data_IF_124020816432
#
_entry.id   IF_124020816432
#
_cell.length_a   1.000
_cell.length_b   1.000
_cell.length_c   1.000
_cell.angle_alpha   90.00
_cell.angle_beta   90.00
_cell.angle_gamma   90.00
#
_symmetry.space_group_name_H-M   'P 1'
#
loop_
_entity.id
_entity.type
_entity.pdbx_description
1 polymer ?
#
# COMPACT_ATOMS: atom_id res chain seq x y z
N UNK A 1 -0.97 26.05 -4.95
CA UNK A 1 -1.14 25.78 -6.42
C UNK A 1 -2.15 24.48 -6.20
N UNK A 2 -3.28 24.78 -6.57
CA UNK A 2 -4.39 23.76 -6.59
C UNK A 2 -3.98 22.67 -7.18
N UNK A 3 -4.15 21.04 -6.96
CA UNK A 3 -3.30 20.34 -7.60
C UNK A 3 -4.52 20.11 -8.62
N UNK A 4 -4.10 19.96 -10.10
CA UNK A 4 -4.84 19.51 -11.13
C UNK A 4 -4.97 17.74 -11.22
N UNK A 5 -5.26 17.55 -10.30
CA UNK A 5 -6.51 15.85 -9.69
C UNK A 5 -6.90 15.69 -11.30
N UNK A 6 -6.96 14.85 -11.97
CA UNK A 6 -7.93 14.19 -12.97
C UNK A 6 -9.14 14.07 -12.45
N UNK A 7 -10.33 14.40 -13.49
CA UNK A 7 -11.50 14.14 -13.22
C UNK A 7 -12.12 13.21 -12.47
N UNK A 8 -12.89 13.26 -11.27
CA UNK A 8 -13.67 12.26 -10.57
C UNK A 8 -14.16 11.25 -11.67
N UNK A 9 -14.55 11.66 -12.63
CA UNK A 9 -15.60 10.41 -13.12
C UNK A 9 -14.58 9.15 -14.23
N UNK A 10 -13.06 9.54 -13.67
CA UNK A 10 -11.74 8.60 -14.00
C UNK A 10 -12.01 7.91 -13.60
N UNK A 11 -12.42 7.75 -12.28
CA UNK A 11 -12.67 6.66 -11.56
C UNK A 11 -13.79 5.74 -11.83
N UNK A 12 -14.53 5.63 -12.71
CA UNK A 12 -15.38 4.98 -13.32
C UNK A 12 -14.65 3.82 -14.42
N UNK A 13 -13.55 4.24 -14.77
CA UNK A 13 -12.78 3.10 -15.36
C UNK A 13 -12.26 1.67 -14.63
N UNK A 14 -12.44 1.67 -13.50
CA UNK A 14 -11.62 0.45 -12.50
C UNK A 14 -12.76 -0.54 -13.03
N UNK A 15 -13.90 -0.60 -13.45
CA UNK A 15 -14.76 -1.94 -14.17
C UNK A 15 -14.39 -2.31 -15.48
N UNK A 16 -13.54 -1.46 -16.58
CA UNK A 16 -12.75 -2.05 -17.34
C UNK A 16 -11.41 -2.65 -16.97
N UNK A 17 -10.61 -1.78 -16.26
CA UNK A 17 -9.64 -2.42 -15.64
C UNK A 17 -9.76 -3.86 -15.17
N UNK A 18 -10.81 -3.91 -13.89
CA UNK A 18 -11.17 -5.43 -13.41
C UNK A 18 -11.23 -6.18 -14.58
N UNK A 19 -12.08 -6.05 -15.72
CA UNK A 19 -12.75 -6.73 -16.67
C UNK A 19 -11.65 -7.38 -17.24
N UNK A 20 -10.48 -6.41 -17.56
CA UNK A 20 -9.20 -6.59 -18.69
C UNK A 20 -8.17 -7.79 -17.36
N UNK A 21 -8.00 -7.54 -16.09
CA UNK A 21 -6.97 -8.18 -14.94
C UNK A 21 -8.36 -9.96 -15.25
N UNK A 22 -9.63 -9.99 -15.50
CA UNK A 22 -9.87 -10.87 -15.08
C UNK A 22 -10.02 -11.66 -16.32
N UNK A 23 -9.70 -11.17 -17.27
CA UNK A 23 -8.99 -11.67 -18.44
C UNK A 23 -7.90 -12.34 -18.97
N UNK A 24 -6.99 -11.90 -18.33
CA UNK A 24 -5.87 -11.98 -18.27
C UNK A 24 -5.40 -13.09 -17.41
N UNK A 25 -5.78 -12.96 -15.97
CA UNK A 25 -5.61 -13.88 -15.12
C UNK A 25 -6.74 -15.34 -15.15
N UNK A 26 -7.52 -15.56 -16.34
CA UNK A 26 -8.05 -16.79 -16.37
C UNK A 26 -7.31 -17.17 -17.80
N UNK A 27 -6.96 -16.32 -18.27
CA UNK A 27 -5.90 -17.06 -19.44
C UNK A 27 -4.50 -17.44 -19.12
N UNK A 28 -3.72 -16.78 -18.04
CA UNK A 28 -2.31 -17.72 -17.72
C UNK A 28 -2.67 -18.33 -15.54
N UNK A 29 -2.52 -19.88 -16.00
CA UNK A 29 -2.07 -20.38 -14.53
C UNK A 29 -1.34 -20.30 -14.03
N UNK A 30 -2.12 -19.83 -12.50
CA UNK A 30 -0.73 -20.16 -11.70
C UNK A 30 0.68 -20.27 -11.17
N UNK A 31 1.69 -19.84 -11.73
CA UNK A 31 3.25 -20.10 -10.91
C UNK A 31 2.52 -20.68 -9.60
N UNK A 32 2.76 -22.05 -8.88
CA UNK A 32 3.34 -21.87 -7.15
C UNK A 32 4.37 -22.20 -7.04
N UNK A 33 4.85 -21.02 -6.11
CA UNK A 33 6.12 -21.48 -5.47
C UNK A 33 6.43 -21.80 -4.12
N UNK A 34 7.06 -22.85 -3.82
CA UNK A 34 7.31 -23.77 -2.52
C UNK A 34 7.36 -22.56 -1.21
N UNK A 35 8.34 -21.50 -1.63
CA UNK A 35 8.91 -20.86 -0.91
C UNK A 35 8.69 -19.10 -0.97
N UNK A 36 7.62 -18.92 -1.68
CA UNK A 36 6.61 -18.18 -1.97
C UNK A 36 7.09 -17.12 -0.76
N UNK A 37 7.36 -15.60 -0.88
CA UNK A 37 7.33 -14.42 0.84
C UNK A 37 6.03 -14.21 0.73
N UNK A 38 5.95 -14.05 2.49
CA UNK A 38 4.57 -14.10 2.90
C UNK A 38 4.47 -12.10 2.17
N UNK A 39 2.65 -11.68 2.41
CA UNK A 39 2.12 -10.62 2.22
C UNK A 39 1.46 -10.05 2.99
N UNK A 40 1.84 -9.51 3.54
CA UNK A 40 0.50 -8.37 3.98
C UNK A 40 0.47 -7.01 3.21
N UNK A 41 -1.34 -6.89 2.76
CA UNK A 41 -2.19 -6.20 2.31
C UNK A 41 -2.90 -4.83 2.95
N UNK A 42 -2.73 -3.68 3.13
CA UNK A 42 -2.96 -2.69 3.63
C UNK A 42 -3.88 -1.53 2.54
N UNK A 43 -5.37 -1.49 2.70
CA UNK A 43 -6.41 -0.98 2.06
C UNK A 43 -5.92 0.75 2.14
N UNK A 44 -6.84 1.40 1.10
CA UNK A 44 -6.71 2.58 1.37
C UNK A 44 -7.20 3.62 2.44
N UNK A 45 -7.78 4.98 2.90
CA UNK A 45 -8.55 6.20 3.18
C UNK A 45 -9.82 5.69 3.08
N UNK A 46 -10.11 5.18 4.01
CA UNK A 46 -11.79 4.54 4.01
C UNK A 46 -12.47 3.47 3.77
N UNK A 47 -11.15 2.60 3.02
CA UNK A 47 -11.43 1.33 2.54
C UNK A 47 -11.51 -0.01 3.72
N UNK A 48 -11.62 -1.10 3.61
CA UNK A 48 -11.35 -2.07 4.59
C UNK A 48 -10.80 -2.97 3.84
N UNK A 49 -10.24 -4.14 4.10
CA UNK A 49 -9.45 -5.75 3.41
C UNK A 49 -10.70 -6.39 2.20
N UNK A 50 -11.69 -5.68 2.39
CA UNK A 50 -12.36 -6.43 1.47
C UNK A 50 -11.49 -5.49 -0.05
N UNK A 51 -11.75 -4.47 -0.34
CA UNK A 51 -11.11 -3.48 -0.98
C UNK A 51 -10.01 -3.95 -1.64
N UNK A 52 -9.13 -5.05 -1.25
CA UNK A 52 -8.05 -5.79 -2.22
C UNK A 52 -8.18 -7.41 -1.92
N UNK A 53 -9.25 -7.54 -1.58
CA UNK A 53 -9.91 -9.30 -2.12
C UNK A 53 -9.42 -10.02 -3.23
N UNK A 54 -9.41 -9.27 -4.69
CA UNK A 54 -9.34 -9.55 -5.30
C UNK A 54 -7.55 -9.77 -5.46
N UNK A 55 -6.77 -8.85 -5.02
CA UNK A 55 -5.20 -8.92 -5.41
C UNK A 55 -5.02 -10.40 -3.41
N UNK A 56 -5.52 -10.33 -2.56
CA UNK A 56 -5.83 -11.11 -1.80
C UNK A 56 -5.54 -12.67 -2.57
N UNK A 57 -6.86 -13.03 -3.19
CA UNK A 57 -7.27 -14.05 -3.98
C UNK A 57 -6.12 -14.55 -5.10
N UNK A 58 -5.51 -13.28 -5.83
CA UNK A 58 -4.81 -13.83 -6.71
C UNK A 58 -3.34 -14.21 -6.19
N UNK A 59 -3.05 -13.52 -5.17
CA UNK A 59 -1.46 -13.83 -4.47
C UNK A 59 -1.32 -15.29 -3.75
N UNK A 60 -2.85 -15.70 -3.00
CA UNK A 60 -2.79 -16.87 -2.30
C UNK A 60 -3.30 -18.15 -3.57
N UNK A 61 -3.73 -17.87 -4.77
CA UNK A 61 -3.28 -18.70 -5.45
C UNK A 61 -2.17 -19.30 -6.75
N UNK A 62 -0.78 -18.34 -6.36
CA UNK A 62 0.77 -18.17 -6.24
C UNK A 62 0.50 -18.87 -5.30
N UNK A 63 0.65 -19.14 -3.93
CA UNK A 63 1.02 -19.64 -2.81
C UNK A 63 2.01 -18.94 -1.62
N UNK A 64 1.00 -17.89 -2.31
CA UNK A 64 1.83 -16.26 -1.13
C UNK A 64 1.05 -16.98 0.30
N UNK A 65 1.72 -16.84 1.62
CA UNK A 65 0.79 -16.46 2.52
C UNK A 65 0.74 -15.20 2.89
N UNK A 66 -0.73 -14.79 3.13
CA UNK A 66 -1.54 -13.47 2.80
C UNK A 66 -2.39 -13.35 3.99
N UNK A 67 -1.21 -11.94 4.79
CA UNK A 67 -2.23 -11.47 5.76
C UNK A 67 -2.95 -10.23 5.41
N UNK A 68 -3.99 -9.75 6.10
CA UNK A 68 -4.89 -8.63 5.77
C UNK A 68 -4.41 -7.87 6.72
N UNK A 69 -4.57 -6.26 6.60
CA UNK A 69 -4.34 -5.36 7.74
C UNK A 69 -5.77 -5.33 9.06
N UNK A 70 -6.73 -6.16 9.09
CA UNK A 70 -7.90 -6.21 9.73
C UNK A 70 -8.63 -4.61 9.77
N UNK A 71 -8.37 -3.95 9.06
CA UNK A 71 -9.32 -2.64 9.01
C UNK A 71 -10.64 -2.97 8.55
N UNK A 72 -11.72 -3.06 9.04
CA UNK A 72 -13.00 -2.69 8.22
C UNK A 72 -13.23 -1.44 7.86
N UNK A 73 -12.17 -0.07 8.05
CA UNK A 73 -12.33 1.29 7.26
C UNK A 73 -10.51 1.85 7.69
N UNK A 74 -10.13 2.39 6.80
CA UNK A 74 -8.67 2.81 7.59
C UNK A 74 -9.53 4.61 7.28
N UNK A 75 -9.47 4.19 8.53
CA UNK A 75 -9.62 5.70 9.15
C UNK A 75 -9.31 6.27 10.39
N UNK A 76 -8.63 5.29 11.14
CA UNK A 76 -8.25 5.87 12.64
C UNK A 76 -6.60 6.24 12.63
N UNK A 77 -6.22 6.86 13.73
CA UNK A 77 -5.01 7.53 13.72
C UNK A 77 -4.00 6.63 12.92
N UNK A 78 -2.92 7.18 12.40
CA UNK A 78 -1.73 6.65 11.51
C UNK A 78 -1.34 5.98 12.29
N UNK A 79 -0.62 6.35 13.46
CA UNK A 79 0.18 6.14 14.64
C UNK A 79 0.12 4.53 15.00
N UNK A 80 -1.39 4.48 15.36
CA UNK A 80 -2.04 3.37 15.98
C UNK A 80 -2.37 1.97 15.42
N UNK A 81 -2.38 2.67 13.93
CA UNK A 81 -2.05 1.39 12.66
C UNK A 81 -0.83 0.80 12.75
N UNK A 82 -0.56 1.54 12.61
CA UNK A 82 1.10 1.25 11.72
C UNK A 82 1.57 0.22 13.36
N UNK A 83 1.93 0.73 14.44
CA UNK A 83 2.11 -0.02 15.92
C UNK A 83 1.35 -1.08 15.95
N UNK A 84 0.22 -1.08 15.65
CA UNK A 84 -0.79 -2.03 15.59
C UNK A 84 -0.41 -3.08 14.70
N UNK A 85 -0.06 -3.09 13.20
CA UNK A 85 0.45 -3.64 11.94
C UNK A 85 2.43 -4.28 12.54
N UNK A 86 2.88 -3.66 13.05
CA UNK A 86 4.10 -4.18 13.67
C UNK A 86 4.06 -5.42 13.96
N UNK A 87 3.12 -5.50 14.96
CA UNK A 87 3.19 -6.91 15.78
C UNK A 87 2.87 -8.01 14.82
N UNK A 88 1.28 -7.53 13.57
CA UNK A 88 1.03 -8.71 12.20
C UNK A 88 2.28 -8.49 11.29
N UNK A 89 2.99 -7.95 11.40
CA UNK A 89 4.69 -8.12 10.48
C UNK A 89 5.50 -8.74 11.04
N UNK A 90 5.99 -8.75 12.29
CA UNK A 90 6.86 -9.85 13.31
C UNK A 90 6.56 -11.15 13.21
N UNK A 91 5.25 -11.41 13.13
CA UNK A 91 4.01 -13.11 13.53
C UNK A 91 4.52 -12.86 11.80
N UNK A 92 4.42 -12.24 11.10
CA UNK A 92 3.81 -13.18 9.94
C UNK A 92 5.75 -13.43 8.96
N UNK A 93 6.61 -12.50 9.60
CA UNK A 93 7.68 -12.76 9.71
C UNK A 93 8.67 -14.36 10.07
N UNK A 94 8.34 -14.47 11.71
CA UNK A 94 8.23 -15.17 11.89
C UNK A 94 7.64 -16.90 11.62
N UNK A 95 6.76 -16.77 11.36
CA UNK A 95 5.34 -17.61 10.46
C UNK A 95 6.00 -18.10 9.19
N UNK A 96 6.33 -17.11 7.93
CA UNK A 96 7.17 -17.72 6.82
C UNK A 96 8.43 -17.99 6.94
N UNK A 97 8.71 -17.79 7.91
CA UNK A 97 10.51 -18.03 8.53
C UNK A 97 11.27 -17.27 7.49
N UNK A 98 10.99 -15.85 6.95
CA UNK A 98 11.34 -14.69 6.01
C UNK A 98 11.04 -13.73 6.27
N UNK A 99 11.47 -12.58 5.08
CA UNK A 99 10.91 -11.47 5.06
C UNK A 99 9.57 -11.16 4.09
N UNK A 100 8.94 -10.35 4.75
CA UNK A 100 7.51 -10.23 4.46
C UNK A 100 7.59 -8.92 3.00
N UNK A 101 6.18 -9.33 1.93
CA UNK A 101 6.35 -7.91 1.62
C UNK A 101 5.30 -6.90 1.91
N UNK A 102 5.00 -5.94 1.70
CA UNK A 102 4.02 -4.73 2.42
C UNK A 102 3.51 -4.26 0.86
N UNK A 103 2.27 -4.76 1.04
CA UNK A 103 1.50 -3.82 -0.56
C UNK A 103 0.68 -3.22 0.17
N UNK A 104 0.69 -1.51 -0.46
CA UNK A 104 -0.57 -0.27 0.50
C UNK A 104 -1.17 0.27 -1.05
N UNK A 105 -2.22 0.25 -0.86
CA UNK A 105 -3.04 1.03 -1.55
C UNK A 105 -3.35 2.41 -0.93
N UNK A 106 -2.83 3.38 -1.52
CA UNK A 106 -3.23 5.01 -1.38
C UNK A 106 -2.56 5.04 0.47
N UNK A 107 -3.30 5.93 1.01
CA UNK A 107 -3.13 5.79 2.47
C UNK A 107 -2.63 4.51 3.37
N UNK A 108 -3.25 3.46 2.62
CA UNK A 108 -2.36 2.13 3.09
C UNK A 108 -1.20 1.78 2.66
N UNK A 109 -0.73 2.52 1.82
CA UNK A 109 1.05 2.79 0.97
C UNK A 109 1.71 3.33 1.98
N UNK A 110 1.35 4.32 2.13
CA UNK A 110 1.95 5.30 3.40
C UNK A 110 2.41 4.84 4.80
N UNK A 111 1.02 3.79 5.43
CA UNK A 111 1.30 3.08 6.52
C UNK A 111 2.35 1.97 6.02
N UNK A 112 2.08 0.96 5.09
CA UNK A 112 3.44 0.30 4.36
C UNK A 112 4.64 0.83 4.91
N UNK A 113 4.64 1.71 4.02
CA UNK A 113 5.70 2.56 4.36
C UNK A 113 6.72 3.14 5.53
N UNK A 114 5.74 3.31 6.50
CA UNK A 114 6.15 4.01 7.82
C UNK A 114 6.77 2.42 8.56
N UNK A 115 5.98 1.16 8.58
CA UNK A 115 6.31 0.06 8.64
C UNK A 115 7.76 -0.37 8.23
N UNK A 116 7.78 -0.38 6.86
CA UNK A 116 9.40 -0.70 6.30
C UNK A 116 10.71 0.18 6.78
N UNK A 117 10.50 1.12 7.49
CA UNK A 117 11.22 1.79 8.28
C UNK A 117 11.35 1.33 9.49
N UNK A 118 10.16 1.10 10.09
CA UNK A 118 10.68 0.84 11.66
C UNK A 118 10.91 -1.10 11.86
N UNK A 119 10.56 -1.50 10.41
CA UNK A 119 10.73 -2.88 10.84
C UNK A 119 11.63 -3.11 9.26
N UNK A 120 13.06 -2.65 9.49
CA UNK A 120 13.31 -2.97 8.05
C UNK A 120 14.09 -4.49 7.64
N UNK A 121 14.78 -5.46 9.13
CA UNK A 121 15.10 -6.30 9.42
C UNK A 121 13.84 -7.51 8.90
N UNK A 122 12.46 -7.08 8.94
CA UNK A 122 11.72 -7.52 8.60
C UNK A 122 10.68 -7.90 7.11
N UNK A 123 10.91 -6.72 6.45
CA UNK A 123 10.71 -6.65 5.23
C UNK A 123 11.41 -6.57 4.14
N UNK A 124 11.55 -7.59 3.32
CA UNK A 124 11.91 -7.39 1.90
C UNK A 124 11.20 -6.46 0.62
N UNK A 125 10.03 -6.51 0.59
CA UNK A 125 9.56 -5.75 -0.29
C UNK A 125 8.30 -4.83 0.16
N UNK A 126 8.35 -3.52 -0.70
CA UNK A 126 7.52 -2.63 -0.47
C UNK A 126 6.58 -2.04 -1.66
N UNK A 127 5.59 -2.10 -1.80
CA UNK A 127 4.91 -1.63 -2.91
C UNK A 127 4.07 -1.02 -2.61
N UNK A 128 3.96 0.57 -2.92
CA UNK A 128 3.16 1.53 -3.21
C UNK A 128 2.02 1.68 -4.11
N UNK A 129 0.78 1.84 -3.77
CA UNK A 129 -0.04 2.02 -5.13
C UNK A 129 -1.24 3.35 -4.73
N UNK A 130 -0.66 3.96 -5.80
CA UNK A 130 -1.11 5.84 -5.48
C UNK A 130 -0.85 6.75 -4.35
N UNK A 131 0.17 6.41 -3.76
CA UNK A 131 0.33 6.64 -2.24
C UNK A 131 0.92 8.05 -1.89
N UNK A 132 0.73 8.79 -1.37
CA UNK A 132 0.57 10.20 -1.49
C UNK A 132 1.90 10.20 -0.18
N UNK A 133 3.16 9.50 -0.41
CA UNK A 133 4.54 9.93 0.82
C UNK A 133 4.85 11.16 1.22
N UNK A 134 4.86 11.89 -0.39
CA UNK A 134 5.98 13.14 -0.01
C UNK A 134 5.02 14.43 0.41
N UNK A 135 3.83 14.11 0.29
CA UNK A 135 2.35 15.37 0.84
C UNK A 135 1.55 14.69 1.04
N UNK A 136 0.93 14.16 2.11
CA UNK A 136 -0.29 13.05 2.79
C UNK A 136 -1.75 14.12 2.09
N UNK A 137 -2.21 15.17 2.21
CA UNK A 137 -3.11 15.54 1.92
C UNK A 137 -3.13 16.18 0.30
N UNK A 138 -2.08 16.16 -0.69
CA UNK A 138 -2.06 15.84 -1.85
C UNK A 138 -3.15 15.43 -2.45
N UNK A 139 -4.52 15.95 -2.44
CA UNK A 139 -5.84 15.23 -2.73
C UNK A 139 -6.56 15.85 -3.09
N UNK A 140 -7.57 14.75 -3.94
CA UNK A 140 -8.71 16.10 -4.79
C UNK A 140 -9.44 16.90 -3.61
N UNK A 141 -10.52 17.80 -3.83
CA UNK A 141 -11.22 18.50 -3.11
C UNK A 141 -12.24 17.59 -2.26
N UNK A 142 -12.91 16.97 -3.48
CA UNK A 142 -13.96 16.43 -2.24
C UNK A 142 -13.18 15.30 -1.67
N UNK A 143 -12.05 14.43 -1.57
CA UNK A 143 -11.39 14.05 -0.51
C UNK A 143 -11.16 14.57 0.92
N UNK A 144 -10.65 15.87 0.07
CA UNK A 144 -10.13 17.00 1.33
C UNK A 144 -10.98 16.75 2.74
N UNK A 145 -11.86 17.28 2.11
CA UNK A 145 -13.36 17.58 2.61
C UNK A 145 -13.84 16.79 3.40
N UNK A 146 -14.01 15.12 3.00
CA UNK A 146 -14.24 14.23 3.92
C UNK A 146 -12.97 13.91 4.77
N UNK A 147 -11.87 14.04 4.49
CA UNK A 147 -10.75 13.79 5.73
C UNK A 147 -11.37 15.26 6.91
N UNK A 148 -11.38 16.07 6.34
CA UNK A 148 -11.55 17.48 7.28
C UNK A 148 -13.08 17.06 8.15
N UNK A 149 -13.58 16.61 7.54
CA UNK A 149 -14.81 16.22 8.05
C UNK A 149 -15.10 14.93 9.12
N UNK A 150 -14.11 13.65 8.98
CA UNK A 150 -13.80 12.47 9.44
C UNK A 150 -13.04 12.78 10.90
N UNK A 151 -11.93 14.08 10.49
CA UNK A 151 -11.42 14.44 11.97
C UNK A 151 -12.04 15.40 12.62
N UNK A 152 -13.06 16.16 12.03
CA UNK A 152 -13.99 16.84 13.31
C UNK A 152 -14.77 15.69 13.74
N UNK A 153 -15.58 14.36 13.45
CA UNK A 153 -15.84 13.95 14.39
C UNK A 153 -14.71 13.09 15.32
N UNK A 154 -13.78 12.24 14.69
CA UNK A 154 -12.69 12.00 15.93
C UNK A 154 -12.62 13.19 17.07
N UNK A 155 -12.10 15.05 17.01
CA UNK A 155 -12.44 16.09 18.35
C UNK A 155 -13.40 16.14 19.08
N UNK A 156 -14.79 15.49 18.16
CA UNK A 156 -15.80 15.04 19.24
C UNK A 156 -15.78 14.06 19.58
N UNK A 157 -14.83 12.98 20.11
CA UNK A 157 -14.56 11.65 20.67
C UNK A 157 -15.48 10.78 19.86
N UNK A 158 -15.81 10.69 18.59
CA UNK A 158 -15.84 9.28 18.03
C UNK A 158 -14.72 8.41 17.78
N UNK A 159 -14.89 6.91 18.77
CA UNK A 159 -13.91 6.31 18.86
C UNK A 159 -13.31 5.85 17.54
N UNK A 160 -12.18 4.54 17.16
CA UNK A 160 -11.30 4.79 16.12
C UNK A 160 -11.71 5.51 14.66
N UNK A 161 -11.49 6.76 15.34
CA UNK A 161 -11.40 8.12 13.72
C UNK A 161 -10.44 8.83 14.33
N UNK A 162 -9.37 9.09 13.19
CA UNK A 162 -8.16 10.15 13.42
C UNK A 162 -9.02 11.43 14.34
N UNK A 163 -8.43 12.28 15.00
CA UNK A 163 -8.96 13.39 15.31
C UNK A 163 -7.89 14.62 14.30
N UNK A 164 -7.85 15.80 14.27
CA UNK A 164 -6.89 17.17 13.50
C UNK A 164 -5.76 17.12 14.09
N UNK A 165 -5.40 17.08 15.55
CA UNK A 165 -4.10 16.51 16.18
C UNK A 165 -3.53 15.51 15.46
N UNK A 166 -3.80 14.51 14.66
CA UNK A 166 -3.08 13.12 14.19
C UNK A 166 -2.70 14.14 12.69
N UNK A 167 -3.09 15.70 12.30
CA UNK A 167 -2.15 15.76 11.22
C UNK A 167 -1.35 16.29 11.50
N UNK A 168 -1.17 17.41 12.78
CA UNK A 168 -0.14 18.29 12.99
C UNK A 168 0.49 17.79 14.35
N UNK A 169 0.11 17.24 15.31
CA UNK A 169 0.53 16.86 16.55
C UNK A 169 1.65 16.01 16.47
N UNK A 170 1.46 15.71 17.76
CA UNK A 170 2.98 15.19 18.31
C UNK A 170 2.42 13.49 18.14
N UNK A 171 0.93 12.69 18.29
CA UNK A 171 0.81 11.78 18.19
C UNK A 171 0.92 11.03 16.56
N UNK A 172 0.95 11.62 15.90
CA UNK A 172 1.64 11.29 14.47
C UNK A 172 2.86 11.71 14.13
N UNK A 173 4.21 12.31 14.87
CA UNK A 173 5.31 12.64 14.29
C UNK A 173 5.76 11.75 14.30
N UNK A 174 6.36 10.51 14.70
CA UNK A 174 6.71 9.34 14.17
C UNK A 174 6.36 9.16 12.74
N UNK A 175 5.18 8.48 12.73
CA UNK A 175 4.74 8.56 11.31
C UNK A 175 5.00 9.04 10.17
N UNK A 176 5.03 10.71 10.60
CA UNK A 176 5.64 11.85 9.77
C UNK A 176 6.80 11.82 9.43
N UNK A 177 7.84 11.52 10.13
CA UNK A 177 9.15 11.36 9.89
C UNK A 177 9.62 10.23 9.04
N UNK A 178 9.02 8.97 9.41
CA UNK A 178 8.98 7.80 8.37
C UNK A 178 8.94 8.07 7.12
N UNK A 179 8.08 8.67 6.92
CA UNK A 179 7.22 9.05 5.16
C UNK A 179 8.69 9.43 4.32
N UNK A 180 9.39 10.38 5.60
CA UNK A 180 10.63 11.30 4.41
C UNK A 180 12.27 10.64 5.08
N UNK A 181 11.97 9.02 5.66
CA UNK A 181 13.25 8.60 5.95
C UNK A 181 13.81 7.73 5.19
N UNK A 182 15.48 7.77 5.48
CA UNK A 182 15.63 6.94 4.00
C UNK A 182 15.07 5.34 4.10
N UNK A 183 15.14 4.25 3.30
CA UNK A 183 14.45 2.98 3.26
C UNK A 183 15.60 2.65 3.29
N UNK A 184 15.75 1.22 4.42
CA UNK A 184 17.22 0.42 4.25
C UNK A 184 17.13 0.10 2.92
N UNK A 185 18.70 -0.70 2.62
CA UNK A 185 19.39 -1.14 1.26
C UNK A 185 18.68 -2.82 1.53
N UNK A 186 19.02 -2.83 0.63
CA UNK A 186 18.31 -4.39 0.42
C UNK A 186 16.58 -4.32 0.76
N UNK A 187 15.81 -3.27 0.57
CA UNK A 187 14.02 -3.51 0.68
C UNK A 187 13.91 -3.36 -0.92
N UNK A 188 13.47 -4.17 -1.65
CA UNK A 188 12.96 -3.88 -3.22
C UNK A 188 11.77 -2.61 -3.02
N UNK A 189 11.85 -1.93 -3.16
CA UNK A 189 10.91 -0.43 -2.96
C UNK A 189 10.29 -0.06 -4.49
N UNK A 190 8.69 0.11 -4.38
CA UNK A 190 8.52 0.76 -5.40
C UNK A 190 7.08 1.29 -5.49
N UNK A 191 7.31 2.64 -5.54
CA UNK A 191 5.91 3.78 -5.76
C UNK A 191 5.56 3.86 -7.31
N UNK A 192 4.15 2.92 -7.64
CA UNK A 192 3.22 3.21 -8.59
C UNK A 192 2.59 4.18 -8.64
N UNK A 193 2.53 5.21 -9.65
CA UNK A 193 1.39 6.27 -9.55
C UNK A 193 0.72 6.19 -11.24
N UNK A 194 -0.23 7.23 -11.09
CA UNK A 194 -1.22 7.23 -12.46
C UNK A 194 -0.60 9.05 -12.91
N UNK A 195 -1.04 9.17 -13.19
CA UNK A 195 -1.29 10.65 -13.81
C UNK A 195 -2.63 10.86 -13.91
N UNK A 196 -3.52 9.86 -14.22
CA UNK A 196 -4.80 9.71 -14.57
C UNK A 196 -5.53 9.83 -13.32
N UNK A 197 -5.27 9.93 -12.11
CA UNK A 197 -5.45 9.64 -11.04
C UNK A 197 -6.19 10.35 -10.47
N UNK A 198 -7.97 10.65 -10.45
CA UNK A 198 -8.36 11.85 -10.05
C UNK A 198 -8.54 11.96 -8.28
N UNK A 199 -8.02 10.74 -7.37
CA UNK A 199 -7.86 11.30 -6.08
C UNK A 199 -6.80 11.84 -5.37
N UNK A 200 -5.83 11.17 -5.88
CA UNK A 200 -4.54 11.40 -5.54
C UNK A 200 -3.48 12.36 -6.49
N UNK A 201 -2.54 13.56 -6.04
CA UNK A 201 -1.73 13.92 -6.96
C UNK A 201 -0.84 13.36 -7.47
N UNK A 202 -0.23 12.68 -8.43
CA UNK A 202 0.95 11.83 -8.57
C UNK A 202 1.91 12.44 -8.13
N UNK A 203 2.18 13.52 -8.09
CA UNK A 203 3.96 13.92 -7.51
C UNK A 203 3.84 13.90 -6.25
N UNK A 204 2.79 13.59 -5.35
CA UNK A 204 2.63 13.45 -3.89
C UNK A 204 3.31 11.64 -3.94
N UNK A 205 3.19 10.35 -5.05
CA UNK A 205 3.49 9.50 -4.82
C UNK A 205 4.70 8.88 -5.28
N UNK A 206 5.45 10.22 -6.06
CA UNK A 206 6.98 10.14 -6.27
C UNK A 206 8.66 9.45 -4.72
N UNK A 207 8.15 8.88 -4.49
CA UNK A 207 9.02 8.60 -3.74
C UNK A 207 10.26 8.53 -4.03
N UNK A 208 11.18 9.46 -3.08
CA UNK A 208 12.66 9.71 -3.74
C UNK A 208 13.62 8.07 -3.19
N UNK A 209 12.92 7.41 -2.27
CA UNK A 209 13.94 5.46 -1.99
C UNK A 209 13.13 4.65 -2.85
N UNK A 210 12.20 4.77 -3.27
CA UNK A 210 12.21 3.61 -4.07
C UNK A 210 11.77 3.88 -6.06
N UNK A 211 11.95 3.19 -6.55
CA UNK A 211 11.30 2.48 -7.92
C UNK A 211 10.24 3.33 -8.19
N UNK A 212 10.04 4.12 -9.21
CA UNK A 212 9.09 5.12 -9.66
C UNK A 212 8.20 4.47 -10.73
N UNK A 213 7.53 3.53 -10.55
CA UNK A 213 6.59 2.90 -11.90
C UNK A 213 5.57 3.91 -12.16
N UNK A 214 5.03 4.77 -13.62
CA UNK A 214 4.26 5.07 -13.97
C UNK A 214 2.97 3.91 -14.33
N UNK A 215 1.29 3.80 -14.22
CA UNK A 215 0.52 3.09 -15.08
C UNK A 215 -0.37 4.02 -15.42
N UNK A 216 -0.87 4.05 -16.77
CA UNK A 216 -2.46 4.70 -17.56
C UNK A 216 -3.88 3.67 -15.87
N UNK A 217 -4.02 4.04 -15.14
CA UNK A 217 -4.89 3.80 -14.27
C UNK A 217 -5.85 4.53 -13.37
N UNK A 218 -6.68 4.51 -13.28
CA UNK A 218 -7.68 5.12 -11.92
C UNK A 218 -6.71 5.07 -10.49
N UNK A 219 -7.18 5.94 -9.71
CA UNK A 219 -6.96 5.60 -8.16
C UNK A 219 -7.29 4.63 -7.44
N UNK A 220 -8.57 3.91 -7.34
CA UNK A 220 -8.60 2.73 -7.10
C UNK A 220 -8.56 1.48 -7.91
N UNK A 221 -8.64 1.35 -9.15
CA UNK A 221 -8.00 0.59 -10.30
C UNK A 221 -7.12 0.43 -10.43
N UNK A 222 -6.03 0.75 -10.25
CA UNK A 222 -4.63 0.20 -9.56
C UNK A 222 -4.60 -1.16 -8.82
N UNK A 223 -5.60 -1.16 -7.79
CA UNK A 223 -5.46 -2.40 -7.08
C UNK A 223 -6.03 -3.78 -8.04
N UNK A 224 -6.62 -3.53 -9.25
CA UNK A 224 -7.01 -4.10 -10.47
C UNK A 224 -6.41 -4.22 -11.51
N UNK A 225 -5.33 -3.22 -11.60
CA UNK A 225 -4.76 -3.03 -12.94
C UNK A 225 -3.94 -4.18 -13.68
N UNK A 226 -3.76 -4.85 -14.54
CA UNK A 226 -3.12 -5.67 -15.09
C UNK A 226 -1.54 -5.58 -15.10
N UNK A 227 -0.87 -4.41 -15.14
CA UNK A 227 0.52 -4.40 -15.65
C UNK A 227 1.13 -3.95 -13.92
N UNK A 228 0.11 -3.56 -12.85
CA UNK A 228 0.49 -3.85 -11.41
C UNK A 228 0.50 -5.09 -11.05
N UNK A 229 -0.02 -6.20 -11.57
CA UNK A 229 -0.16 -7.51 -10.87
C UNK A 229 1.30 -8.01 -11.95
N UNK A 230 1.51 -7.51 -12.90
CA UNK A 230 2.71 -7.97 -13.54
C UNK A 230 4.37 -7.59 -13.08
N UNK A 231 4.45 -6.15 -12.38
CA UNK A 231 5.14 -6.05 -11.35
C UNK A 231 5.14 -6.61 -10.10
N UNK A 232 3.91 -6.66 -9.87
CA UNK A 232 4.03 -7.49 -8.31
C UNK A 232 4.72 -9.10 -8.23
N UNK A 233 5.07 -9.38 -9.83
CA UNK A 233 5.34 -11.05 -9.65
C UNK A 233 6.63 -10.47 -9.82
N UNK A 234 7.34 -9.39 -10.20
CA UNK A 234 8.73 -9.06 -10.54
C UNK A 234 8.70 -8.67 -9.22
N UNK A 235 8.45 -7.96 -8.42
CA UNK A 235 8.88 -7.74 -6.99
C UNK A 235 9.51 -8.55 -6.27
N UNK A 236 8.16 -9.34 -6.37
CA UNK A 236 7.67 -11.46 -5.20
C UNK A 236 8.90 -12.26 -5.88
N UNK A 237 9.10 -11.92 -6.94
CA UNK A 237 10.10 -12.98 -7.71
C UNK A 237 11.87 -12.08 -7.16
N UNK A 238 12.32 -10.55 -7.17
CA UNK A 238 13.10 -10.36 -6.70
C UNK A 238 13.63 -10.96 -5.11
N UNK A 239 12.44 -10.29 -4.42
CA UNK A 239 12.70 -10.60 -2.99
C UNK A 239 12.80 -12.21 -2.54
N UNK A 240 12.43 -12.88 -3.30
CA UNK A 240 12.44 -14.36 -3.35
C UNK A 240 14.45 -14.40 -3.64
N UNK A 241 14.42 -14.44 -4.63
CA UNK A 241 15.49 -14.95 -5.59
C UNK A 241 17.41 -13.81 -4.02
N UNK A 242 16.76 -12.84 -3.83
CA UNK A 242 17.37 -12.35 -2.78
C UNK A 242 17.51 -13.13 -1.33
N UNK A 243 16.37 -13.36 -0.48
CA UNK A 243 16.35 -14.29 0.31
C UNK A 243 17.03 -15.72 -0.18
N UNK A 244 17.00 -16.08 -1.02
CA UNK A 244 17.56 -17.53 -1.42
C UNK A 244 18.98 -17.26 -1.77
N UNK A 245 19.71 -16.24 -2.12
CA UNK A 245 20.79 -15.85 -1.89
C UNK A 245 22.01 -15.44 -0.74
N UNK A 246 20.83 -14.90 0.25
CA UNK A 246 21.16 -14.58 1.67
C UNK A 246 21.22 -16.01 2.62
N UNK A 247 20.50 -17.06 2.26
CA UNK A 247 20.49 -18.55 2.44
C UNK A 247 22.04 -19.35 2.12
N UNK A 248 21.87 -19.02 0.82
CA UNK A 248 23.10 -19.86 0.48
C UNK A 248 24.45 -19.42 0.72
N UNK A 249 24.80 -17.79 1.30
CA UNK A 249 25.96 -16.97 1.93
C UNK A 249 26.04 -17.11 3.18
N UNK A 250 24.83 -18.05 4.25
CA UNK A 250 25.29 -17.97 5.53
C UNK A 250 25.60 -19.52 5.67
#
# INVERSE_FOLDING_TARGET
>A
MASAAAPMWGELRYGGELASLLARTTLRPPRRRADAPAVLLIPGFMAGDHSLAMMRSWLRRRGHRVAMSGLLANVNCAERIVSRLESTVCELAEDSGGQVVLIGQSRGGALARALAVRRPERVGGLVMLGSPVRESLAVSAPVLRTVRWMARLGDLGLPGVFSSTCRDGECCESFRGELSAPLEPGIEAVAVHSRSDAIVDWRACLDPHAEVVEVDSSHCGMSVHPAVYELLEQVLDSVQDNASRLAAAA
#
